data_IF_442135914382
#
_entry.id   IF_442135914382
#
_cell.length_a   1.000
_cell.length_b   1.000
_cell.length_c   1.000
_cell.angle_alpha   90.00
_cell.angle_beta   90.00
_cell.angle_gamma   90.00
#
_symmetry.space_group_name_H-M   'P 1'
#
loop_
_entity.id
_entity.type
_entity.pdbx_description
1 polymer ?
#
# COMPACT_ATOMS: atom_id res chain seq x y z
N UNK A 1 -12.12 22.23 -19.00
CA UNK A 1 -10.46 22.11 -19.25
C UNK A 1 -10.02 21.25 -17.87
N UNK A 2 -9.64 20.53 -18.03
CA UNK A 2 -9.06 19.38 -17.32
C UNK A 2 -7.30 20.01 -16.20
N UNK A 3 -8.43 20.40 -14.85
CA UNK A 3 -6.92 21.05 -14.43
C UNK A 3 -5.05 20.30 -14.27
N UNK A 4 -4.29 20.10 -14.63
CA UNK A 4 -3.38 19.60 -14.03
C UNK A 4 -2.91 19.38 -12.92
N UNK A 5 -3.89 20.13 -11.81
CA UNK A 5 -4.02 19.20 -10.36
C UNK A 5 -4.66 18.37 -10.05
N UNK A 6 -5.99 18.58 -11.27
CA UNK A 6 -7.14 17.03 -11.25
C UNK A 6 -6.36 16.00 -11.35
N UNK A 7 -5.41 16.16 -12.75
CA UNK A 7 -4.69 15.03 -13.08
C UNK A 7 -3.82 14.22 -12.04
N UNK A 8 -3.15 15.32 -11.38
CA UNK A 8 -2.25 15.06 -10.36
C UNK A 8 -2.97 13.67 -9.42
N UNK A 9 -4.09 14.24 -8.69
CA UNK A 9 -5.08 13.73 -7.72
C UNK A 9 -5.60 12.71 -8.72
N UNK A 10 -5.84 12.35 -9.83
CA UNK A 10 -6.56 11.49 -9.82
C UNK A 10 -5.54 10.49 -9.88
N UNK A 11 -4.23 10.58 -10.61
CA UNK A 11 -3.15 9.24 -10.34
C UNK A 11 -3.05 9.11 -8.89
N UNK A 12 -3.15 10.51 -8.13
CA UNK A 12 -2.91 9.84 -6.52
C UNK A 12 -3.45 8.79 -6.31
N UNK A 13 -5.44 8.80 -6.66
CA UNK A 13 -6.17 8.04 -5.77
C UNK A 13 -5.87 6.96 -6.12
N UNK A 14 -5.66 6.59 -8.00
CA UNK A 14 -5.62 5.90 -8.71
C UNK A 14 -4.88 4.40 -7.81
N UNK A 15 -3.12 5.32 -8.13
CA UNK A 15 -2.16 4.69 -7.35
C UNK A 15 -2.55 4.08 -5.96
N UNK A 16 -3.51 4.79 -4.86
CA UNK A 16 -4.11 4.28 -4.09
C UNK A 16 -4.74 3.22 -4.07
N UNK A 17 -5.77 3.08 -4.40
CA UNK A 17 -6.58 2.01 -4.91
C UNK A 17 -5.50 0.91 -5.52
N UNK A 18 -4.53 0.72 -6.44
CA UNK A 18 -3.90 -0.43 -6.86
C UNK A 18 -2.92 -0.46 -5.67
N UNK A 19 -2.63 -0.16 -5.19
CA UNK A 19 -1.39 -0.41 -4.01
C UNK A 19 -2.56 -1.49 -2.76
N UNK A 20 -3.65 -0.80 -2.15
CA UNK A 20 -4.39 -1.36 -1.54
C UNK A 20 -5.51 -2.06 -1.79
N UNK A 21 -5.98 -2.27 -2.77
CA UNK A 21 -6.88 -3.07 -3.62
C UNK A 21 -6.14 -4.72 -4.19
N UNK A 22 -4.93 -4.13 -4.61
CA UNK A 22 -3.83 -5.71 -5.16
C UNK A 22 -3.35 -6.09 -3.73
N UNK A 23 -3.02 -5.62 -2.64
CA UNK A 23 -2.63 -5.97 -1.32
C UNK A 23 -3.77 -6.38 -0.51
N UNK A 24 -5.19 -5.84 -0.47
CA UNK A 24 -6.40 -6.93 -0.15
C UNK A 24 -6.59 -7.93 -0.58
N UNK A 25 -6.74 -7.59 -1.98
CA UNK A 25 -7.35 -9.17 -2.86
C UNK A 25 -5.74 -10.24 -2.45
N UNK A 26 -4.96 -10.13 -2.87
CA UNK A 26 -3.76 -11.23 -2.31
C UNK A 26 -4.21 -11.61 -0.82
N UNK A 27 -4.41 -10.68 0.23
CA UNK A 27 -4.34 -11.47 1.12
C UNK A 27 -5.62 -11.74 1.36
N UNK A 28 -6.80 -11.42 1.05
CA UNK A 28 -8.03 -11.99 1.94
C UNK A 28 -8.77 -12.81 0.58
N UNK A 29 -8.63 -12.77 -0.75
CA UNK A 29 -9.27 -13.77 -1.89
C UNK A 29 -7.83 -14.92 -2.30
N UNK A 30 -6.85 -14.09 -2.93
CA UNK A 30 -5.89 -15.13 -3.31
C UNK A 30 -5.35 -16.09 -2.32
N UNK A 31 -4.85 -15.95 -1.49
CA UNK A 31 -3.48 -16.74 -0.13
C UNK A 31 -5.01 -17.77 -0.01
N UNK A 32 -6.01 -17.45 0.50
CA UNK A 32 -6.65 -18.83 0.51
C UNK A 32 -6.73 -19.62 -0.28
N UNK A 33 -7.55 -18.83 -1.43
CA UNK A 33 -7.48 -19.87 -2.70
C UNK A 33 -6.53 -20.53 -2.62
N UNK A 34 -5.51 -20.24 -2.82
CA UNK A 34 -4.31 -21.18 -3.43
C UNK A 34 -4.24 -22.29 -2.06
N UNK A 35 -4.66 -21.86 -1.12
CA UNK A 35 -4.27 -22.64 0.40
C UNK A 35 -5.50 -24.18 0.02
N UNK A 36 -6.33 -23.67 -0.31
CA UNK A 36 -7.75 -25.15 -0.75
C UNK A 36 -7.25 -25.52 -2.10
N UNK A 37 -6.71 -24.44 -3.09
CA UNK A 37 -6.73 -25.62 -4.51
C UNK A 37 -5.38 -26.15 -4.61
N UNK A 38 -4.42 -25.77 -4.43
CA UNK A 38 -2.98 -26.21 -4.51
C UNK A 38 -2.52 -26.74 -3.28
N UNK A 39 -1.71 -28.08 -4.03
CA UNK A 39 -0.77 -28.66 -3.05
C UNK A 39 0.47 -28.16 -2.45
N UNK A 40 1.09 -28.49 -1.59
CA UNK A 40 1.80 -27.68 -0.90
C UNK A 40 2.96 -26.90 -1.87
N UNK A 41 3.97 -27.58 -2.21
CA UNK A 41 4.72 -27.48 -4.03
C UNK A 41 4.22 -26.16 -4.58
N UNK A 42 3.14 -26.67 -5.25
CA UNK A 42 2.12 -25.84 -6.02
C UNK A 42 2.11 -24.52 -5.72
N UNK A 43 1.72 -24.28 -4.40
CA UNK A 43 1.32 -23.16 -3.66
C UNK A 43 2.66 -22.73 -3.78
N UNK A 44 3.64 -22.75 -3.04
CA UNK A 44 4.92 -22.39 -2.64
C UNK A 44 5.63 -21.79 -3.94
N UNK A 45 5.12 -22.47 -5.35
CA UNK A 45 5.74 -21.81 -6.21
C UNK A 45 4.77 -20.77 -6.75
N UNK A 46 3.66 -20.46 -7.03
CA UNK A 46 2.42 -20.06 -7.39
C UNK A 46 2.94 -18.49 -6.94
N UNK A 47 2.79 -18.86 -4.87
CA UNK A 47 3.07 -17.91 -4.24
C UNK A 47 4.54 -16.89 -4.13
N UNK A 48 5.35 -17.58 -4.96
CA UNK A 48 6.79 -16.86 -5.11
C UNK A 48 6.40 -16.05 -5.94
N UNK A 49 5.40 -16.05 -7.06
CA UNK A 49 5.62 -15.38 -8.54
C UNK A 49 4.13 -14.35 -8.20
N UNK A 50 3.70 -14.83 -7.11
CA UNK A 50 2.44 -14.08 -6.99
C UNK A 50 3.41 -12.63 -6.39
N UNK A 51 3.60 -13.10 -4.95
CA UNK A 51 5.30 -11.92 -4.02
C UNK A 51 5.85 -10.94 -4.84
N UNK A 52 6.63 -11.77 -6.20
CA UNK A 52 7.37 -11.00 -6.46
C UNK A 52 6.50 -9.67 -8.12
N UNK A 53 5.77 -10.15 -8.64
CA UNK A 53 4.64 -8.98 -9.27
C UNK A 53 4.08 -8.28 -8.99
N UNK A 54 3.08 -8.63 -7.56
CA UNK A 54 2.51 -8.28 -6.60
C UNK A 54 3.26 -6.78 -5.79
N UNK A 55 4.77 -7.40 -5.66
CA UNK A 55 5.34 -6.42 -4.97
C UNK A 55 6.18 -5.72 -6.11
N UNK A 56 5.93 -5.96 -7.40
CA UNK A 56 7.06 -5.19 -8.17
C UNK A 56 5.33 -3.47 -8.71
N UNK A 57 4.16 -4.19 -8.58
CA UNK A 57 3.22 -3.68 -9.01
C UNK A 57 2.95 -2.51 -7.21
N UNK A 58 2.83 -2.83 -6.73
CA UNK A 58 2.68 -2.10 -4.76
C UNK A 58 3.94 -1.34 -4.69
N UNK A 59 4.87 -1.39 -5.25
CA UNK A 59 6.14 -0.49 -5.03
C UNK A 59 6.56 0.70 -5.66
N UNK A 60 6.32 0.15 -7.17
CA UNK A 60 5.96 0.99 -8.50
C UNK A 60 4.67 2.06 -8.09
N UNK A 61 3.62 1.65 -7.32
CA UNK A 61 2.24 2.29 -7.17
C UNK A 61 2.61 3.14 -5.88
N UNK A 62 3.70 2.74 -4.90
CA UNK A 62 3.72 3.56 -4.15
C UNK A 62 4.77 4.98 -4.26
N UNK A 63 5.69 4.51 -5.16
CA UNK A 63 6.68 5.64 -5.75
C UNK A 63 6.02 7.32 -6.27
N UNK A 64 4.57 6.36 -7.11
CA UNK A 64 3.79 7.23 -7.96
C UNK A 64 3.03 8.15 -6.66
N UNK A 65 2.53 7.12 -5.77
CA UNK A 65 2.04 8.07 -4.89
C UNK A 65 3.12 9.05 -3.71
N UNK A 66 4.19 8.75 -3.49
CA UNK A 66 5.09 9.93 -2.99
C UNK A 66 5.22 10.42 -3.58
N UNK A 67 5.86 10.84 -5.13
CA UNK A 67 5.33 11.47 -6.04
C UNK A 67 4.42 13.05 -6.34
N UNK A 68 2.85 11.88 -6.25
CA UNK A 68 2.31 13.08 -6.71
C UNK A 68 1.64 13.69 -5.66
N UNK A 69 2.00 12.46 -4.12
CA UNK A 69 2.08 13.74 -2.76
C UNK A 69 2.43 14.86 -2.59
N UNK A 70 3.77 14.66 -3.05
CA UNK A 70 4.82 15.84 -3.16
C UNK A 70 4.24 17.25 -3.84
N UNK A 71 3.90 16.50 -5.52
CA UNK A 71 3.19 17.43 -5.94
C UNK A 71 2.18 18.43 -5.75
N UNK A 72 1.17 17.55 -4.95
CA UNK A 72 -0.05 17.77 -4.46
C UNK A 72 0.06 18.80 -3.03
N UNK A 73 0.93 18.46 -2.46
CA UNK A 73 1.55 19.84 -0.63
C UNK A 73 2.09 21.00 -1.85
N UNK A 74 2.50 20.96 -2.91
CA UNK A 74 3.41 22.01 -3.41
C UNK A 74 2.16 23.23 -4.23
N UNK A 75 1.08 22.19 -4.68
CA UNK A 75 0.39 23.34 -5.26
C UNK A 75 -0.86 24.05 -4.00
N UNK A 76 -0.98 22.48 -3.23
CA UNK A 76 -1.78 23.65 -1.86
C UNK A 76 -1.71 24.58 -1.04
N UNK A 77 0.02 24.54 -0.74
CA UNK A 77 0.89 25.15 0.08
C UNK A 77 -0.22 25.21 1.46
N UNK A 78 -0.81 24.27 1.73
CA UNK A 78 -1.57 24.62 2.89
C UNK A 78 -0.75 23.45 3.93
N UNK A 79 -0.15 24.12 5.03
CA UNK A 79 0.03 23.46 6.11
C UNK A 79 -0.37 23.58 7.12
N UNK A 80 -1.03 22.23 7.63
CA UNK A 80 -1.77 22.04 8.71
C UNK A 80 -1.28 20.56 9.59
N UNK A 81 -2.02 20.75 10.89
CA UNK A 81 -1.64 19.95 11.68
C UNK A 81 -1.55 18.41 11.37
N UNK A 82 -3.10 17.94 11.07
CA UNK A 82 -3.20 17.29 10.53
C UNK A 82 -3.00 16.69 8.78
N UNK A 83 -1.88 17.64 8.41
CA UNK A 83 -0.97 17.28 7.39
C UNK A 83 0.09 16.54 7.75
N UNK A 84 0.46 17.35 8.36
CA UNK A 84 2.03 16.62 9.50
C UNK A 84 1.46 15.28 9.98
N UNK A 85 0.71 15.00 10.32
CA UNK A 85 0.12 13.85 11.07
C UNK A 85 0.31 12.77 9.90
N UNK A 86 -0.41 13.36 8.34
CA UNK A 86 -0.29 12.41 7.53
C UNK A 86 0.72 11.50 6.77
N UNK A 87 1.43 12.74 6.66
CA UNK A 87 3.09 12.90 6.41
C UNK A 87 3.73 11.85 7.27
N UNK A 88 3.79 11.56 8.63
CA UNK A 88 4.31 10.34 9.63
C UNK A 88 3.62 9.64 9.00
N UNK A 89 2.48 9.33 9.29
CA UNK A 89 1.58 7.70 8.92
C UNK A 89 2.49 7.48 7.54
N UNK A 90 2.57 8.36 6.36
CA UNK A 90 2.24 7.82 5.28
C UNK A 90 4.13 7.57 5.43
N UNK A 91 5.32 8.24 5.90
CA UNK A 91 6.17 7.57 6.01
C UNK A 91 6.34 6.46 6.69
N UNK A 92 5.63 5.83 7.55
CA UNK A 92 5.69 4.44 8.30
C UNK A 92 5.24 3.62 7.70
N UNK A 93 4.28 3.83 6.64
CA UNK A 93 3.62 2.84 5.45
C UNK A 93 4.61 2.88 4.49
N UNK A 94 5.34 3.49 4.27
CA UNK A 94 6.67 3.48 2.90
C UNK A 94 7.68 2.70 3.47
N UNK A 95 8.59 3.02 4.73
CA UNK A 95 8.94 2.22 5.41
C UNK A 95 8.65 0.59 5.77
N UNK A 96 7.26 0.05 6.19
CA UNK A 96 6.54 -1.06 6.57
C UNK A 96 6.54 -1.68 5.07
N UNK A 97 6.30 -0.95 3.95
CA UNK A 97 6.03 -1.40 2.50
C UNK A 97 7.41 -2.40 2.33
N UNK A 98 7.99 -0.79 2.05
CA UNK A 98 9.59 -1.54 1.75
C UNK A 98 10.27 -2.71 2.13
N UNK A 99 9.82 -2.71 3.95
CA UNK A 99 10.51 -3.37 4.25
C UNK A 99 9.73 -5.08 4.09
N UNK A 100 8.67 -4.95 4.01
CA UNK A 100 7.33 -6.12 3.21
C UNK A 100 8.17 -6.46 2.13
N UNK A 101 8.00 -5.72 1.20
CA UNK A 101 8.61 -6.48 0.08
C UNK A 101 10.04 -6.74 -0.52
N UNK A 102 10.69 -5.75 -0.03
CA UNK A 102 11.80 -5.63 -0.11
C UNK A 102 12.59 -6.80 0.52
N UNK A 103 12.49 -6.65 2.08
CA UNK A 103 13.10 -7.83 2.81
C UNK A 103 12.40 -9.21 3.07
N UNK A 104 11.22 -9.15 3.38
CA UNK A 104 10.53 -10.45 3.72
C UNK A 104 10.25 -11.05 2.48
N UNK A 105 9.83 -10.37 2.03
CA UNK A 105 9.25 -10.95 0.10
C UNK A 105 10.41 -11.73 -0.67
N UNK A 106 11.53 -10.98 -0.61
CA UNK A 106 13.34 -11.65 -1.01
C UNK A 106 13.31 -12.78 -0.61
N UNK A 107 13.67 -12.69 1.18
CA UNK A 107 13.47 -13.39 1.90
C UNK A 107 12.65 -15.06 1.65
N UNK A 108 11.83 -14.75 1.32
CA UNK A 108 10.28 -15.54 1.48
C UNK A 108 10.73 -16.54 -0.25
N UNK A 109 11.08 -15.47 -1.14
CA UNK A 109 11.70 -16.30 -2.40
C UNK A 109 12.91 -17.08 -2.57
N UNK A 110 14.05 -17.07 -1.53
CA UNK A 110 14.97 -17.51 -1.34
C UNK A 110 14.75 -19.11 -0.73
N UNK A 111 14.41 -18.62 -0.02
CA UNK A 111 13.69 -20.03 0.85
C UNK A 111 12.98 -20.86 0.42
N UNK A 112 11.75 -20.37 -0.29
CA UNK A 112 10.88 -20.72 -1.73
C UNK A 112 11.58 -21.99 -2.42
N UNK A 113 12.74 -21.75 -2.50
CA UNK A 113 13.63 -22.85 -3.68
C UNK A 113 13.66 -24.26 -2.90
N UNK A 114 13.88 -24.45 -1.35
CA UNK A 114 14.26 -25.10 -0.42
C UNK A 114 12.84 -26.13 -0.37
N UNK A 115 11.64 -25.36 -1.71
CA UNK A 115 9.95 -26.09 -1.09
C UNK A 115 9.49 -25.75 -0.04
N UNK A 116 8.57 -26.60 0.74
CA UNK A 116 7.82 -25.91 1.85
C UNK A 116 8.42 -26.60 2.97
N UNK A 117 8.30 -25.79 4.60
CA UNK A 117 9.01 -26.13 5.40
C UNK A 117 8.95 -25.07 6.68
N UNK A 118 8.61 -25.62 8.04
CA UNK A 118 8.30 -24.42 9.06
C UNK A 118 9.00 -22.98 9.05
N UNK A 119 10.21 -22.98 8.42
CA UNK A 119 10.58 -21.44 8.84
C UNK A 119 9.83 -20.64 7.67
N UNK A 120 9.99 -21.24 6.52
CA UNK A 120 9.19 -20.12 5.27
C UNK A 120 7.99 -19.96 5.76
N UNK A 121 7.03 -20.79 6.53
CA UNK A 121 5.70 -20.90 6.77
C UNK A 121 5.48 -19.60 8.25
N UNK A 122 6.54 -19.88 9.09
CA UNK A 122 6.53 -18.32 10.14
C UNK A 122 7.01 -17.18 9.30
N UNK A 123 7.53 -17.18 8.13
CA UNK A 123 7.80 -15.91 7.00
C UNK A 123 6.61 -15.29 6.62
N UNK A 124 6.15 -16.62 5.98
CA UNK A 124 4.70 -16.12 5.25
C UNK A 124 3.81 -15.48 6.60
N UNK A 125 3.63 -16.24 7.33
CA UNK A 125 2.59 -15.36 8.57
C UNK A 125 3.05 -13.92 8.89
N UNK A 126 4.33 -13.57 9.29
CA UNK A 126 4.94 -12.58 9.31
C UNK A 126 4.87 -11.48 8.34
N UNK A 127 4.86 -11.91 7.26
CA UNK A 127 4.50 -11.15 5.64
C UNK A 127 3.23 -10.90 5.95
N UNK A 128 2.16 -11.49 6.13
CA UNK A 128 0.56 -11.42 6.13
C UNK A 128 0.40 -10.23 7.20
N UNK A 129 1.32 -10.34 8.38
CA UNK A 129 1.06 -9.65 9.66
C UNK A 129 1.15 -7.93 9.42
N UNK A 130 2.39 -8.15 8.65
CA UNK A 130 2.98 -6.88 8.15
C UNK A 130 2.08 -6.03 6.98
N UNK A 131 1.77 -7.06 6.20
CA UNK A 131 0.21 -6.89 5.39
C UNK A 131 -0.64 -5.93 5.86
N UNK A 132 -1.51 -6.78 6.82
CA UNK A 132 -2.73 -6.24 7.16
C UNK A 132 -2.49 -4.72 7.95
N UNK A 133 -0.93 -5.24 8.66
CA UNK A 133 -0.76 -3.62 9.39
C UNK A 133 -0.70 -2.50 8.13
N UNK A 134 -0.22 -2.65 7.38
CA UNK A 134 0.22 -1.51 6.35
C UNK A 134 -1.31 -1.20 5.89
N UNK A 135 -2.08 -1.98 5.96
CA UNK A 135 -3.86 -1.78 5.15
C UNK A 135 -4.12 -1.24 5.73
N UNK A 136 -4.64 -1.23 7.32
CA UNK A 136 -4.92 -0.31 8.28
C UNK A 136 -4.29 1.10 7.94
N UNK A 137 -3.17 0.88 8.16
CA UNK A 137 -2.58 2.40 8.62
C UNK A 137 -3.24 3.09 6.82
N UNK A 138 -3.32 2.15 5.64
CA UNK A 138 -3.33 3.04 4.74
C UNK A 138 -5.31 3.89 4.48
N UNK A 139 -5.98 3.12 5.33
CA UNK A 139 -7.10 2.85 5.69
C UNK A 139 -7.25 4.33 6.48
N UNK A 140 -6.45 3.69 7.47
CA UNK A 140 -6.61 5.36 8.16
C UNK A 140 -5.71 6.73 7.55
N UNK A 141 -5.24 6.76 6.94
CA UNK A 141 -4.74 7.67 6.15
C UNK A 141 -6.11 8.07 5.59
N UNK A 142 -6.53 7.65 4.42
CA UNK A 142 -7.30 7.74 3.50
C UNK A 142 -8.75 8.27 4.41
N UNK A 143 -8.89 7.94 5.38
CA UNK A 143 -9.81 8.50 6.49
C UNK A 143 -9.54 10.20 6.82
N UNK A 144 -8.35 9.87 7.73
CA UNK A 144 -8.17 11.64 7.68
C UNK A 144 -7.94 12.41 6.51
N UNK A 145 -7.49 11.95 5.48
CA UNK A 145 -7.53 12.48 4.39
C UNK A 145 -9.25 13.18 3.82
N UNK A 146 -10.07 12.87 4.39
CA UNK A 146 -11.61 12.86 4.10
C UNK A 146 -11.60 14.16 5.29
N UNK A 147 -11.23 14.13 6.18
CA UNK A 147 -11.36 15.27 7.32
C UNK A 147 -10.63 16.26 6.97
N UNK A 148 -9.40 16.22 6.52
CA UNK A 148 -8.48 17.24 5.41
C UNK A 148 -9.75 18.37 4.36
N UNK A 149 -10.27 17.66 3.62
CA UNK A 149 -11.47 18.44 2.28
C UNK A 149 -12.42 18.45 2.83
N UNK A 150 -13.47 18.34 4.27
CA UNK A 150 -14.10 18.92 4.77
C UNK A 150 -13.58 20.29 5.84
N UNK A 151 -12.65 20.45 6.31
CA UNK A 151 -12.17 21.42 6.89
C UNK A 151 -11.86 22.51 5.90
N UNK A 152 -11.08 22.42 5.03
CA UNK A 152 -10.81 23.64 3.91
C UNK A 152 -11.93 23.77 3.11
N UNK A 153 -13.09 22.74 2.75
CA UNK A 153 -14.21 23.27 2.46
C UNK A 153 -15.23 24.42 3.32
N UNK A 154 -14.76 24.10 4.62
CA UNK A 154 -15.17 25.01 5.84
C UNK A 154 -14.55 26.61 5.82
N UNK A 155 -13.06 26.22 5.47
CA UNK A 155 -12.67 27.57 5.61
C UNK A 155 -13.25 28.72 4.17
N UNK A 156 -12.95 28.05 3.06
CA UNK A 156 -13.62 28.43 1.91
C UNK A 156 -14.92 28.83 2.09
N UNK A 157 -15.73 28.21 2.10
CA UNK A 157 -17.19 29.07 2.33
C UNK A 157 -17.66 29.40 3.58
N UNK A 158 -16.70 30.06 4.40
CA UNK A 158 -17.12 31.38 5.58
C UNK A 158 -16.21 32.50 5.25
N UNK A 159 -15.97 32.76 4.09
CA UNK A 159 -15.73 34.02 3.81
C UNK A 159 -16.73 34.90 2.91
N UNK A 160 -17.26 36.34 3.78
CA UNK A 160 -18.21 36.52 2.94
C UNK A 160 -18.13 37.62 1.85
#
# INVERSE_FOLDING_TARGET
MVSWQMLVLFVHVAAVIVALGGSLFATFALAPILADELDDRARVKVGRRVIRRLGAIVLTALAVLVFTGILNVLFTRIFSALLAVKLVLVTVVIVLATYQYANLGARIWRLSVGGPGPELALLQRHFRRVGITVGMLVLLIVYLSLGLTRVAGAVIGGMP
#
